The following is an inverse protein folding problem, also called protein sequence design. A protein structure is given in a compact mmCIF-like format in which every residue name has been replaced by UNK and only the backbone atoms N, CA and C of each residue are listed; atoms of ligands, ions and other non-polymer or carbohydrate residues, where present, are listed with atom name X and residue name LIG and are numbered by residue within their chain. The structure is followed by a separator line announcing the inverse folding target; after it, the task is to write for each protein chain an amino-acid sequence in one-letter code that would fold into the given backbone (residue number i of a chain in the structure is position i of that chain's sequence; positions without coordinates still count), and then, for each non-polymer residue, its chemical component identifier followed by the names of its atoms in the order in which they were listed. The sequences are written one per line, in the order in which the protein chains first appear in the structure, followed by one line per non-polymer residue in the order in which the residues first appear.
data_IF_177766566070
#
_entry.id   IF_177766566070
#
_cell.length_a   1.000
_cell.length_b   1.000
_cell.length_c   1.000
_cell.angle_alpha   90.00
_cell.angle_beta   90.00
_cell.angle_gamma   90.00
#
_symmetry.space_group_name_H-M   'P 1'
#
loop_
_entity.id
_entity.type
_entity.pdbx_description
1 polymer ?
#
# COMPACT_ATOMS: atom_id res chain seq x y z
N UNK A 1 36.59 -78.93 26.62
CA UNK A 1 37.43 -77.69 25.54
C UNK A 1 36.52 -77.25 24.78
N UNK A 2 35.86 -77.71 23.81
CA UNK A 2 34.95 -77.65 23.03
C UNK A 2 33.76 -76.37 23.40
N UNK A 3 33.44 -76.51 24.87
CA UNK A 3 32.19 -75.57 24.83
C UNK A 3 32.33 -74.05 25.38
N UNK A 4 33.94 -74.03 25.68
CA UNK A 4 34.43 -72.95 26.34
C UNK A 4 34.48 -72.02 24.41
N UNK A 5 35.19 -72.74 23.74
CA UNK A 5 34.89 -72.49 22.31
C UNK A 5 34.40 -71.93 21.56
N UNK A 6 33.03 -72.83 21.95
CA UNK A 6 31.75 -72.48 21.31
C UNK A 6 31.17 -71.19 21.65
N UNK A 7 31.64 -70.86 23.01
CA UNK A 7 31.23 -69.85 23.89
C UNK A 7 31.99 -68.37 23.32
N UNK A 8 33.26 -68.57 22.80
CA UNK A 8 34.70 -67.88 22.98
C UNK A 8 34.19 -67.28 21.47
N UNK A 9 33.67 -68.08 20.43
CA UNK A 9 32.99 -67.96 18.91
C UNK A 9 32.08 -67.17 18.80
N UNK A 10 30.68 -67.24 19.92
CA UNK A 10 29.22 -66.41 20.03
C UNK A 10 29.85 -65.10 20.31
N UNK A 11 31.09 -65.02 21.74
CA UNK A 11 31.14 -63.78 22.27
C UNK A 11 32.12 -63.25 20.89
N UNK A 12 32.82 -63.57 20.63
CA UNK A 12 33.38 -63.01 19.33
C UNK A 12 32.72 -62.23 17.96
N UNK A 13 31.76 -63.18 17.30
CA UNK A 13 30.90 -62.60 16.88
C UNK A 13 29.85 -61.58 17.40
N UNK A 14 29.41 -61.46 18.66
CA UNK A 14 28.42 -60.43 19.19
C UNK A 14 29.57 -58.98 19.25
N UNK A 15 30.85 -59.24 19.55
CA UNK A 15 31.61 -58.55 19.70
C UNK A 15 31.57 -57.51 17.87
N UNK A 16 31.84 -57.85 17.16
CA UNK A 16 32.10 -57.89 15.61
C UNK A 16 30.87 -57.35 15.26
N UNK A 17 29.56 -57.54 15.17
CA UNK A 17 27.88 -57.21 15.16
C UNK A 17 28.13 -55.75 16.21
N UNK A 18 28.62 -55.61 17.12
CA UNK A 18 28.43 -54.53 17.88
C UNK A 18 29.63 -53.24 17.03
N UNK A 19 30.68 -53.77 16.62
CA UNK A 19 31.79 -52.71 16.03
C UNK A 19 31.22 -51.77 15.00
N UNK A 20 30.52 -53.30 14.17
CA UNK A 20 29.65 -52.84 13.48
C UNK A 20 28.66 -51.83 13.09
N UNK A 21 27.78 -51.84 14.17
CA UNK A 21 27.06 -50.83 14.73
C UNK A 21 27.35 -49.66 15.31
N UNK A 22 28.68 -49.76 15.92
CA UNK A 22 29.11 -48.33 16.43
C UNK A 22 29.04 -47.78 15.24
N UNK A 23 30.37 -48.12 14.10
CA UNK A 23 30.61 -47.50 13.05
C UNK A 23 29.25 -46.74 12.53
N UNK A 24 28.41 -47.77 12.22
CA UNK A 24 27.23 -47.49 11.22
C UNK A 24 26.40 -45.66 12.29
N UNK A 25 26.37 -45.93 13.86
CA UNK A 25 25.67 -44.75 14.53
C UNK A 25 26.56 -43.85 13.96
N UNK A 26 28.04 -43.93 14.05
CA UNK A 26 29.05 -42.57 14.18
C UNK A 26 29.01 -41.94 12.29
N UNK A 27 28.38 -43.10 11.63
CA UNK A 27 28.29 -42.16 10.22
C UNK A 27 26.99 -41.70 10.38
N UNK A 28 25.97 -42.32 10.94
CA UNK A 28 24.24 -41.11 10.63
C UNK A 28 24.81 -39.77 11.89
N UNK A 29 25.60 -40.32 13.07
CA UNK A 29 25.73 -38.76 14.06
C UNK A 29 26.23 -38.18 13.02
N UNK A 30 27.43 -37.89 12.01
CA UNK A 30 27.80 -37.14 11.42
C UNK A 30 27.26 -36.54 10.61
N UNK A 31 26.29 -36.82 9.93
CA UNK A 31 25.02 -36.84 9.26
C UNK A 31 23.96 -36.18 9.50
N UNK A 32 23.90 -36.67 10.69
CA UNK A 32 22.93 -35.48 11.28
C UNK A 32 23.74 -34.10 12.05
N UNK A 33 24.79 -33.93 12.07
CA UNK A 33 25.36 -32.55 12.79
C UNK A 33 25.96 -31.80 11.36
N UNK A 34 26.12 -32.57 10.13
CA UNK A 34 26.13 -31.52 8.72
C UNK A 34 24.49 -31.19 8.95
N UNK A 35 23.77 -32.16 8.64
CA UNK A 35 22.19 -31.80 8.37
C UNK A 35 21.95 -30.48 9.53
N UNK A 36 22.36 -30.69 10.47
CA UNK A 36 22.08 -29.67 11.58
C UNK A 36 22.64 -28.37 11.40
N UNK A 37 23.64 -28.88 11.21
CA UNK A 37 24.62 -27.03 10.81
C UNK A 37 24.01 -26.26 9.58
N UNK A 38 23.40 -27.39 8.46
CA UNK A 38 23.13 -26.75 7.30
C UNK A 38 21.60 -25.93 7.75
N UNK A 39 20.51 -26.95 8.43
CA UNK A 39 19.53 -26.05 8.80
C UNK A 39 19.30 -24.74 9.48
N UNK A 40 20.51 -24.43 10.24
CA UNK A 40 20.72 -23.20 11.11
C UNK A 40 21.34 -22.27 10.65
N UNK A 41 22.06 -22.66 9.65
CA UNK A 41 22.75 -21.60 8.22
C UNK A 41 21.59 -21.27 7.36
N UNK A 42 20.34 -21.84 6.74
CA UNK A 42 19.05 -21.05 5.95
C UNK A 42 18.42 -21.09 7.70
N UNK A 43 17.72 -21.11 8.22
CA UNK A 43 17.42 -20.55 9.34
C UNK A 43 17.87 -18.71 9.69
N UNK A 44 19.04 -18.68 10.02
CA UNK A 44 19.99 -17.32 9.65
C UNK A 44 19.70 -16.50 9.19
N UNK A 45 19.89 -16.86 7.29
CA UNK A 45 19.69 -16.59 6.21
C UNK A 45 18.17 -15.99 6.20
N UNK A 46 17.11 -16.53 6.49
CA UNK A 46 15.85 -16.57 6.39
C UNK A 46 15.29 -15.49 7.76
N UNK A 47 16.10 -15.03 9.10
CA UNK A 47 15.74 -14.15 9.65
C UNK A 47 16.24 -13.16 9.24
N UNK A 48 17.36 -13.13 8.66
CA UNK A 48 18.02 -11.58 7.81
C UNK A 48 17.15 -11.49 6.83
N UNK A 49 16.37 -12.28 5.96
CA UNK A 49 15.73 -11.69 4.90
C UNK A 49 14.48 -11.43 5.07
N UNK A 50 13.61 -11.90 6.68
CA UNK A 50 12.63 -11.21 7.64
C UNK A 50 13.06 -9.89 7.83
N UNK A 51 13.81 -9.54 8.54
CA UNK A 51 14.69 -8.16 9.39
C UNK A 51 14.59 -7.05 7.92
N UNK A 52 15.28 -7.49 7.15
CA UNK A 52 15.11 -6.93 5.82
C UNK A 52 13.25 -6.00 5.06
N UNK A 53 13.20 -7.08 4.97
CA UNK A 53 11.99 -7.13 4.57
C UNK A 53 10.78 -6.23 5.42
N UNK A 54 10.92 -6.36 6.71
CA UNK A 54 10.02 -5.95 8.00
C UNK A 54 10.57 -3.82 8.13
N UNK A 55 11.83 -3.73 7.57
CA UNK A 55 12.06 -3.02 7.58
C UNK A 55 11.89 -1.91 5.95
N UNK A 56 11.86 -2.86 5.00
CA UNK A 56 11.24 -2.14 3.88
C UNK A 56 9.93 -1.92 3.96
N UNK A 57 8.70 -2.48 4.72
CA UNK A 57 7.28 -2.51 4.86
C UNK A 57 6.69 -1.23 5.85
N UNK A 58 8.44 -1.31 6.70
CA UNK A 58 8.43 0.32 7.41
C UNK A 58 8.47 1.70 6.99
N UNK A 59 8.99 1.45 5.61
CA UNK A 59 9.59 2.87 4.65
C UNK A 59 8.40 2.52 3.87
N UNK A 60 8.11 1.95 3.17
CA UNK A 60 7.32 2.01 2.46
C UNK A 60 5.51 2.30 3.31
N UNK A 61 5.31 1.88 4.19
CA UNK A 61 4.17 2.75 5.35
C UNK A 61 4.40 4.06 5.05
N UNK A 62 5.66 4.33 5.74
CA UNK A 62 6.03 6.24 6.32
C UNK A 62 5.52 6.49 5.07
N UNK A 63 6.39 6.14 3.73
CA UNK A 63 6.44 7.06 2.55
C UNK A 63 5.37 6.93 1.92
N UNK A 64 4.13 6.15 1.94
CA UNK A 64 2.45 5.86 1.61
C UNK A 64 1.97 7.35 2.88
N UNK A 65 2.40 7.23 4.32
CA UNK A 65 1.15 8.08 4.27
C UNK A 65 1.82 9.59 4.22
N UNK A 66 3.02 10.01 3.89
CA UNK A 66 3.63 11.23 3.21
C UNK A 66 2.90 12.08 2.34
N UNK A 67 3.13 10.72 1.41
CA UNK A 67 2.14 11.15 0.23
C UNK A 67 0.62 11.48 -0.18
N UNK A 68 0.08 9.95 0.72
CA UNK A 68 -1.67 10.45 1.56
C UNK A 68 -1.86 12.10 1.90
N UNK A 69 -0.95 12.80 3.14
CA UNK A 69 -0.79 13.65 3.76
C UNK A 69 -0.56 15.12 2.65
N UNK A 70 0.51 14.96 1.61
CA UNK A 70 0.90 15.97 0.79
C UNK A 70 -0.45 16.05 -0.32
N UNK A 71 -1.24 14.81 -1.24
CA UNK A 71 -2.20 14.73 -1.81
C UNK A 71 -3.47 15.72 -1.18
N UNK A 72 -3.68 15.24 0.23
CA UNK A 72 -4.63 15.86 0.81
C UNK A 72 -4.80 17.35 0.66
N UNK A 73 -3.26 18.23 1.35
CA UNK A 73 -3.23 19.73 1.30
C UNK A 73 -3.31 19.82 -0.07
N UNK A 74 -2.78 19.27 -1.26
CA UNK A 74 -3.42 19.93 -2.56
C UNK A 74 -4.40 19.67 -2.98
N UNK A 75 -5.21 18.40 -2.23
CA UNK A 75 -7.00 19.20 -3.16
C UNK A 75 -7.27 20.01 -2.21
N UNK A 76 -6.92 20.32 -0.93
CA UNK A 76 -7.72 21.41 -0.33
C UNK A 76 -7.22 22.55 -0.71
N UNK A 77 -5.80 22.94 -0.73
CA UNK A 77 -5.50 24.11 -1.78
C UNK A 77 -5.89 24.38 -3.14
N UNK A 78 -6.13 23.38 -3.56
CA UNK A 78 -7.06 23.76 -5.39
C UNK A 78 -8.67 23.56 -5.40
N UNK A 79 -9.17 23.13 -4.22
CA UNK A 79 -10.36 23.80 -4.11
C UNK A 79 -10.94 24.92 -3.38
N UNK A 80 -10.23 25.49 -2.34
CA UNK A 80 -9.56 27.11 -1.92
C UNK A 80 -9.50 27.67 -3.37
N UNK A 81 -8.45 27.65 -4.19
CA UNK A 81 -8.26 27.86 -5.50
C UNK A 81 -9.71 28.54 -6.62
N UNK A 82 -10.02 27.61 -6.32
CA UNK A 82 -11.37 27.07 -7.05
C UNK A 82 -12.60 27.81 -6.83
N UNK A 83 -12.58 27.58 -5.40
CA UNK A 83 -13.66 29.01 -4.95
C UNK A 83 -13.62 30.04 -5.11
N UNK A 84 -12.18 30.63 -4.69
CA UNK A 84 -11.83 31.91 -5.06
C UNK A 84 -11.95 32.36 -6.46
N UNK A 85 -11.66 31.56 -7.37
CA UNK A 85 -11.64 32.05 -8.66
C UNK A 85 -13.11 31.84 -9.29
N UNK A 86 -14.52 30.94 -9.02
CA UNK A 86 -15.69 31.07 -9.40
C UNK A 86 -16.22 32.28 -8.36
N UNK A 87 -15.94 32.51 -7.63
CA UNK A 87 -16.24 33.86 -6.82
C UNK A 87 -15.90 34.79 -7.23
N UNK A 88 -14.61 35.17 -7.90
CA UNK A 88 -14.05 36.52 -8.69
C UNK A 88 -14.66 36.31 -10.23
N UNK A 89 -15.11 35.19 -10.35
CA UNK A 89 -15.30 34.77 -12.06
C UNK A 89 -17.10 35.70 -12.29
N UNK A 90 -18.11 35.36 -11.25
CA UNK A 90 -19.24 35.25 -11.03
C UNK A 90 -19.51 36.72 -10.14
N UNK A 91 -18.62 37.40 -9.43
CA UNK A 91 -19.17 38.80 -8.77
C UNK A 91 -19.19 39.68 -9.42
N UNK A 92 -19.03 40.34 -10.32
CA UNK A 92 -20.36 41.22 -11.26
C UNK A 92 -21.63 41.06 -12.11
N UNK A 93 -21.64 38.80 -12.12
CA UNK A 93 -22.59 38.50 -12.77
C UNK A 93 -24.18 38.95 -11.95
N UNK A 94 -25.03 39.82 -12.61
CA UNK A 94 -26.05 39.84 -12.00
C UNK A 94 -27.16 38.43 -12.64
N UNK A 95 -28.08 38.10 -11.41
CA UNK A 95 -28.81 36.82 -11.91
C UNK A 95 -30.09 37.16 -11.29
N UNK A 96 -30.52 37.22 -12.71
CA UNK A 96 -32.43 37.35 -12.89
C UNK A 96 -32.92 36.07 -12.74
N UNK A 97 -34.34 36.21 -11.33
CA UNK A 97 -34.72 35.01 -11.17
C UNK A 97 -36.41 35.20 -11.42
N UNK A 98 -37.40 34.01 -11.85
CA UNK A 98 -38.70 34.38 -12.48
C UNK A 98 -38.64 35.54 -13.93
N UNK A 99 -38.24 34.81 -14.66
CA UNK A 99 -38.45 35.89 -16.11
C UNK A 99 -39.13 34.51 -16.74
N UNK A 100 -40.48 35.19 -17.23
CA UNK A 100 -41.50 33.54 -17.59
C UNK A 100 -40.52 33.28 -18.74
N UNK A 101 -39.92 32.26 -19.43
CA UNK A 101 -39.62 31.88 -20.56
C UNK A 101 -40.70 31.48 -21.84
N UNK A 102 -40.02 31.95 -23.37
CA UNK A 102 -41.26 32.26 -24.40
C UNK A 102 -40.60 31.84 -25.32
N UNK A 103 -41.42 31.16 -26.68
CA UNK A 103 -40.79 30.79 -27.64
C UNK A 103 -40.37 31.77 -28.71
N UNK A 104 -38.70 31.93 -29.19
CA UNK A 104 -37.64 32.56 -29.56
C UNK A 104 -37.50 33.73 -28.62
N UNK A 105 -36.90 33.60 -27.73
CA UNK A 105 -36.58 34.29 -26.25
C UNK A 105 -35.93 35.43 -27.10
N UNK A 106 -36.11 37.03 -26.40
CA UNK A 106 -35.04 37.54 -27.15
C UNK A 106 -34.69 37.74 -25.11
N UNK A 107 -33.66 37.39 -24.84
CA UNK A 107 -32.63 37.74 -23.88
C UNK A 107 -32.37 39.50 -23.19
N UNK A 108 -31.73 39.92 -24.34
CA UNK A 108 -30.78 41.11 -24.17
C UNK A 108 -32.42 42.29 -24.18
N UNK A 109 -33.84 42.32 -24.88
CA UNK A 109 -34.70 42.40 -24.46
C UNK A 109 -35.07 42.75 -23.18
N UNK A 110 -35.59 41.14 -22.80
CA UNK A 110 -36.28 40.96 -21.87
C UNK A 110 -35.25 41.74 -20.64
N UNK A 111 -34.01 41.93 -20.36
CA UNK A 111 -33.07 42.15 -19.69
C UNK A 111 -33.33 44.04 -19.74
N UNK A 112 -33.34 44.47 -20.40
CA UNK A 112 -33.75 45.82 -20.91
C UNK A 112 -34.78 46.15 -20.36
N UNK A 113 -36.12 45.73 -20.22
CA UNK A 113 -37.38 45.71 -20.18
C UNK A 113 -37.29 45.50 -18.42
N UNK A 114 -36.33 44.76 -17.92
CA UNK A 114 -36.45 44.83 -16.43
C UNK A 114 -35.93 45.29 -15.99
N UNK A 115 -34.77 45.92 -16.44
CA UNK A 115 -34.18 47.87 -15.69
C UNK A 115 -35.08 48.46 -15.42
N UNK A 116 -35.64 48.76 -16.65
CA UNK A 116 -36.66 49.98 -16.74
C UNK A 116 -38.25 50.01 -15.99
N UNK A 117 -38.58 48.65 -15.99
CA UNK A 117 -40.05 48.72 -15.47
C UNK A 117 -39.50 48.54 -13.90
N UNK A 118 -38.98 47.58 -13.80
CA UNK A 118 -38.72 47.14 -12.23
C UNK A 118 -37.67 47.77 -12.16
N UNK A 119 -36.12 48.04 -12.24
CA UNK A 119 -34.88 48.54 -11.23
C UNK A 119 -35.53 50.01 -11.45
N UNK A 120 -36.30 50.63 -12.36
CA UNK A 120 -36.24 52.21 -12.91
C UNK A 120 -35.14 52.89 -13.22
N UNK A 121 -33.97 52.19 -14.01
CA UNK A 121 -32.75 53.08 -13.95
C UNK A 121 -32.67 53.43 -15.60
N UNK A 122 -32.50 54.59 -15.80
CA UNK A 122 -33.51 55.96 -17.05
C UNK A 122 -32.13 56.33 -17.73
N UNK A 123 -30.98 55.72 -17.58
CA UNK A 123 -29.70 56.25 -18.65
C UNK A 123 -29.74 55.20 -19.91
N UNK A 124 -29.06 55.57 -20.71
CA UNK A 124 -28.78 54.77 -21.89
C UNK A 124 -28.00 53.63 -21.53
N UNK A 125 -29.07 52.36 -21.47
CA UNK A 125 -28.33 51.02 -21.24
C UNK A 125 -27.76 50.81 -22.85
N UNK A 126 -26.46 50.66 -22.89
CA UNK A 126 -25.76 49.89 -23.76
C UNK A 126 -25.23 48.60 -23.09
N UNK A 127 -25.54 47.40 -23.49
CA UNK A 127 -25.23 45.97 -23.27
C UNK A 127 -23.87 46.03 -24.83
N UNK A 128 -23.02 45.82 -24.20
CA UNK A 128 -21.57 45.26 -24.95
C UNK A 128 -21.66 43.99 -25.80
#
# INVERSE_FOLDING_TARGET
MDEIEKFLNKLNMKVEGLEQNVKSIEARTKEIERSSQFMNNELEDTRQKIKSTDTEIKNINKNHKEKIQSIKLQADENEQKTNDLEARSMRENLLFYGCPEVLNENCEGTVKSIILERLRIVENITLD
#
